data_IF_040185705926
#
_entry.id   IF_040185705926
#
_cell.length_a   1.000
_cell.length_b   1.000
_cell.length_c   1.000
_cell.angle_alpha   90.00
_cell.angle_beta   90.00
_cell.angle_gamma   90.00
#
_symmetry.space_group_name_H-M   'P 1'
#
loop_
_entity.id
_entity.type
_entity.pdbx_description
1 polymer ?
#
# COMPACT_ATOMS: atom_id res chain seq x y z
N UNK A 1 -32.64 -72.98 35.15
CA UNK A 1 -32.67 -72.22 33.42
C UNK A 1 -32.29 -71.10 33.92
N UNK A 2 -31.48 -70.40 34.70
CA UNK A 2 -31.58 -68.59 34.51
C UNK A 2 -30.29 -68.34 34.50
N UNK A 3 -28.91 -68.82 33.98
CA UNK A 3 -27.65 -68.58 33.79
C UNK A 3 -27.47 -68.56 32.46
N UNK A 4 -28.05 -69.57 31.76
CA UNK A 4 -27.54 -69.69 29.98
C UNK A 4 -27.85 -68.31 29.31
N UNK A 5 -29.27 -67.83 29.66
CA UNK A 5 -30.09 -66.61 28.99
C UNK A 5 -28.81 -65.39 29.25
N UNK A 6 -28.05 -65.28 30.54
CA UNK A 6 -27.68 -63.73 30.93
C UNK A 6 -26.06 -64.16 29.93
N UNK A 7 -25.57 -64.91 29.42
CA UNK A 7 -24.49 -64.46 28.65
C UNK A 7 -24.67 -64.53 27.54
N UNK A 8 -25.62 -65.08 26.73
CA UNK A 8 -26.33 -64.36 25.35
C UNK A 8 -26.30 -62.91 25.48
N UNK A 9 -27.15 -62.37 26.31
CA UNK A 9 -28.01 -61.23 26.32
C UNK A 9 -26.33 -59.71 26.19
N UNK A 10 -25.52 -60.34 27.40
CA UNK A 10 -24.24 -59.72 27.18
C UNK A 10 -23.69 -59.59 25.84
N UNK A 11 -23.30 -60.22 25.38
CA UNK A 11 -22.33 -60.55 23.60
C UNK A 11 -23.61 -60.23 22.83
N UNK A 12 -24.81 -60.65 22.61
CA UNK A 12 -25.91 -59.55 21.70
C UNK A 12 -25.39 -58.03 22.42
N UNK A 13 -25.09 -57.45 23.18
CA UNK A 13 -25.07 -55.87 23.80
C UNK A 13 -23.82 -55.65 23.36
N UNK A 14 -22.75 -56.51 23.31
CA UNK A 14 -21.46 -55.98 23.09
C UNK A 14 -21.02 -55.97 21.45
N UNK A 15 -22.10 -56.72 20.89
CA UNK A 15 -21.94 -56.75 18.96
C UNK A 15 -22.90 -55.35 19.27
N UNK A 16 -23.92 -55.29 19.49
CA UNK A 16 -25.01 -54.37 18.84
C UNK A 16 -24.03 -52.63 19.72
N UNK A 17 -23.18 -52.67 20.45
CA UNK A 17 -22.50 -51.16 20.78
C UNK A 17 -20.85 -51.32 19.71
N UNK A 18 -20.45 -52.39 19.47
CA UNK A 18 -19.68 -52.37 18.42
C UNK A 18 -20.22 -52.07 16.94
N UNK A 19 -21.46 -52.70 16.74
CA UNK A 19 -22.17 -51.93 15.34
C UNK A 19 -22.57 -50.83 15.46
N UNK A 20 -22.94 -50.18 16.65
CA UNK A 20 -23.53 -49.12 16.49
C UNK A 20 -22.05 -48.11 16.56
N UNK A 21 -21.08 -48.41 17.39
CA UNK A 21 -19.71 -47.45 17.04
C UNK A 21 -19.23 -47.35 15.58
N UNK A 22 -18.91 -48.69 14.41
CA UNK A 22 -19.09 -48.41 13.15
C UNK A 22 -20.13 -47.97 12.66
N UNK A 23 -20.93 -47.59 12.86
CA UNK A 23 -22.19 -46.84 12.27
C UNK A 23 -21.91 -45.13 12.38
N UNK A 24 -21.28 -44.77 13.01
CA UNK A 24 -20.95 -43.28 13.21
C UNK A 24 -19.59 -43.19 12.27
N UNK A 25 -19.06 -43.98 11.64
CA UNK A 25 -17.91 -43.54 10.59
C UNK A 25 -19.27 -43.27 9.26
N UNK A 26 -19.71 -43.15 8.82
CA UNK A 26 -20.31 -42.71 7.70
C UNK A 26 -22.06 -41.66 7.93
N UNK A 27 -21.58 -40.61 8.39
CA UNK A 27 -22.10 -39.42 8.17
C UNK A 27 -21.60 -38.29 7.72
N UNK A 28 -21.78 -37.95 5.93
CA UNK A 28 -21.43 -37.26 5.64
C UNK A 28 -22.91 -36.30 5.08
N UNK A 29 -23.17 -34.96 5.73
CA UNK A 29 -23.66 -34.33 5.15
C UNK A 29 -24.50 -33.18 5.91
N UNK A 30 -23.39 -32.37 4.74
CA UNK A 30 -23.99 -30.30 5.75
C UNK A 30 -23.29 -29.94 6.76
N UNK A 31 -23.07 -29.13 6.72
CA UNK A 31 -22.25 -27.78 6.40
C UNK A 31 -21.06 -27.64 5.96
N UNK A 32 -20.68 -27.28 4.74
CA UNK A 32 -19.01 -26.75 4.58
C UNK A 32 -19.19 -25.30 4.60
N UNK A 33 -18.99 -24.61 5.88
CA UNK A 33 -18.17 -23.84 6.16
C UNK A 33 -16.91 -24.00 5.24
N UNK A 34 -16.51 -23.06 4.58
CA UNK A 34 -14.90 -22.88 3.93
C UNK A 34 -14.33 -22.17 4.15
N UNK A 35 -13.27 -23.11 5.06
CA UNK A 35 -11.72 -23.35 5.39
C UNK A 35 -11.47 -23.69 4.31
N UNK A 36 -11.02 -22.84 3.54
CA UNK A 36 -9.25 -22.83 2.78
C UNK A 36 -8.01 -23.17 3.68
N UNK A 37 -8.18 -24.05 4.08
CA UNK A 37 -6.71 -24.69 4.68
C UNK A 37 -5.75 -24.43 3.92
N UNK A 38 -4.46 -23.72 3.58
CA UNK A 38 -3.71 -23.83 2.97
C UNK A 38 -2.41 -25.30 3.34
N UNK A 39 -2.52 -25.81 1.73
CA UNK A 39 -1.82 -27.36 2.46
C UNK A 39 -0.42 -27.31 2.64
N UNK A 40 0.14 -27.38 3.85
CA UNK A 40 1.29 -27.59 4.21
C UNK A 40 2.07 -28.73 3.83
N UNK A 41 3.18 -28.10 2.29
CA UNK A 41 3.51 -29.10 1.57
C UNK A 41 4.31 -28.70 0.60
N UNK A 42 5.58 -28.73 0.20
CA UNK A 42 6.37 -27.64 -0.76
C UNK A 42 6.49 -26.75 -1.00
N UNK A 43 7.76 -26.04 -1.14
CA UNK A 43 8.39 -25.06 -1.54
C UNK A 43 7.83 -25.26 -2.99
N UNK A 44 7.04 -23.76 -3.24
CA UNK A 44 6.34 -23.37 -4.31
C UNK A 44 6.35 -21.92 -4.13
N UNK A 45 6.96 -20.97 -5.33
CA UNK A 45 7.16 -19.64 -5.53
C UNK A 45 5.44 -19.15 -5.17
N UNK A 46 5.52 -17.85 -4.76
CA UNK A 46 4.44 -17.71 -4.23
C UNK A 46 3.68 -17.88 -5.28
N UNK A 47 2.51 -18.50 -5.61
CA UNK A 47 1.51 -18.33 -6.82
C UNK A 47 0.36 -17.90 -6.12
N UNK A 48 1.18 -16.46 -7.82
CA UNK A 48 -0.30 -15.56 -7.67
C UNK A 48 -1.50 -16.56 -8.52
N UNK A 49 -2.41 -16.16 -8.14
CA UNK A 49 -3.38 -16.59 -8.58
C UNK A 49 -3.79 -16.73 -10.35
N UNK A 50 -4.80 -17.81 -10.11
CA UNK A 50 -5.04 -18.42 -12.32
C UNK A 50 -5.49 -16.08 -12.91
N UNK A 51 -5.86 -15.40 -12.54
CA UNK A 51 -6.26 -13.97 -13.05
C UNK A 51 -5.43 -13.19 -12.85
N UNK A 52 -4.21 -13.27 -11.10
CA UNK A 52 -3.23 -12.17 -11.65
C UNK A 52 -1.82 -12.29 -12.01
N UNK A 53 -1.02 -11.97 -12.77
CA UNK A 53 0.36 -12.15 -12.76
C UNK A 53 1.10 -11.34 -12.75
N UNK A 54 2.11 -11.65 -11.86
CA UNK A 54 2.98 -10.40 -11.52
C UNK A 54 4.53 -10.65 -12.46
N UNK A 55 4.77 -8.78 -13.24
CA UNK A 55 5.80 -8.92 -13.69
C UNK A 55 6.78 -8.08 -13.50
N UNK A 56 7.98 -8.05 -14.32
CA UNK A 56 8.98 -6.85 -13.99
C UNK A 56 8.21 -5.76 -13.33
N UNK A 57 8.81 -4.66 -13.19
CA UNK A 57 8.65 -3.05 -13.02
C UNK A 57 9.13 -2.89 -14.84
N UNK A 58 7.93 -1.63 -15.42
CA UNK A 58 8.23 -1.15 -16.90
C UNK A 58 9.64 -0.82 -16.69
N UNK A 59 9.90 -1.00 -17.86
CA UNK A 59 11.60 -0.69 -18.45
C UNK A 59 11.84 0.81 -18.16
N UNK A 60 10.93 2.16 -18.38
CA UNK A 60 11.58 3.28 -17.98
C UNK A 60 11.36 3.48 -16.36
N UNK A 61 10.44 3.01 -15.61
CA UNK A 61 10.09 2.62 -14.13
C UNK A 61 11.77 1.95 -13.96
N UNK A 62 12.29 1.00 -14.32
CA UNK A 62 12.94 0.13 -13.84
C UNK A 62 14.72 1.28 -14.02
N UNK A 63 14.43 1.78 -15.37
CA UNK A 63 15.71 2.75 -15.75
C UNK A 63 16.40 3.71 -14.67
N UNK A 64 14.82 4.74 -14.29
CA UNK A 64 14.95 5.46 -13.63
C UNK A 64 15.32 4.93 -12.10
N UNK A 65 14.99 4.16 -11.70
CA UNK A 65 15.56 3.64 -10.50
C UNK A 65 16.73 3.59 -9.93
N UNK A 66 17.41 3.16 -10.82
CA UNK A 66 19.06 2.97 -10.92
C UNK A 66 19.31 4.35 -10.03
N UNK A 67 18.80 5.55 -10.53
CA UNK A 67 19.35 6.59 -9.66
C UNK A 67 19.44 7.11 -8.46
N UNK A 68 18.25 6.54 -7.93
CA UNK A 68 17.35 6.36 -6.39
C UNK A 68 18.49 5.42 -5.64
N UNK A 69 18.72 4.38 -5.95
CA UNK A 69 19.37 3.31 -5.40
C UNK A 69 20.33 3.39 -4.00
N UNK A 70 21.25 4.56 -4.67
CA UNK A 70 21.95 5.35 -3.61
C UNK A 70 21.14 5.74 -2.00
N UNK A 71 20.05 5.98 -2.48
CA UNK A 71 19.11 6.93 -1.73
C UNK A 71 19.02 6.23 -0.57
N UNK A 72 19.39 6.31 0.81
CA UNK A 72 18.64 5.73 1.96
C UNK A 72 17.89 6.88 3.09
N UNK A 73 16.16 6.93 2.84
CA UNK A 73 15.87 8.08 3.23
C UNK A 73 15.81 8.16 5.07
N UNK A 74 15.76 8.74 5.59
CA UNK A 74 15.77 8.44 7.27
C UNK A 74 14.97 9.75 6.93
N UNK A 75 13.49 9.09 7.79
CA UNK A 75 12.24 9.98 8.13
C UNK A 75 11.65 9.84 9.38
N UNK A 76 11.53 11.34 10.05
CA UNK A 76 11.18 11.61 11.34
C UNK A 76 10.18 12.29 11.80
N UNK A 77 8.67 11.83 12.18
CA UNK A 77 8.18 12.78 12.89
C UNK A 77 8.47 13.53 14.23
N UNK A 78 8.87 14.99 14.06
CA UNK A 78 9.14 15.69 14.97
C UNK A 78 8.00 16.66 15.96
N UNK A 79 6.91 16.27 15.52
CA UNK A 79 5.69 17.01 15.96
C UNK A 79 4.31 16.32 15.26
N UNK A 80 3.17 15.47 15.76
CA UNK A 80 2.84 15.03 17.57
C UNK A 80 4.11 14.76 18.06
N UNK A 81 4.65 14.84 19.31
CA UNK A 81 5.32 13.46 19.74
C UNK A 81 4.92 12.16 20.41
N UNK A 82 5.35 11.32 20.26
CA UNK A 82 5.37 10.03 20.99
C UNK A 82 4.24 9.72 22.36
N UNK A 83 2.99 9.28 22.45
CA UNK A 83 2.10 9.65 23.36
C UNK A 83 1.40 10.87 24.24
N UNK A 84 1.54 12.12 22.95
CA UNK A 84 1.72 13.34 23.46
C UNK A 84 0.19 13.26 23.73
N UNK A 85 -0.63 14.28 24.60
CA UNK A 85 -2.00 14.77 24.58
C UNK A 85 -1.67 16.27 24.11
N UNK A 86 -2.73 16.50 23.20
CA UNK A 86 -2.94 17.80 22.69
C UNK A 86 -4.25 17.82 23.72
N UNK A 87 -4.34 19.74 23.20
CA UNK A 87 -5.82 20.09 23.85
C UNK A 87 -6.44 20.84 23.12
N UNK A 88 -6.42 20.39 21.51
CA UNK A 88 -6.62 21.30 20.69
C UNK A 88 -6.79 19.88 19.31
N UNK A 89 -8.23 20.09 18.90
CA UNK A 89 -8.70 19.45 17.28
C UNK A 89 -7.79 19.54 16.13
N UNK A 90 -6.70 20.45 16.43
CA UNK A 90 -6.14 21.02 15.06
C UNK A 90 -4.36 20.84 15.37
N UNK A 91 -3.98 20.17 14.81
CA UNK A 91 -2.86 19.25 15.02
C UNK A 91 -2.13 20.01 13.88
N UNK A 92 -0.56 20.52 14.21
CA UNK A 92 0.22 21.02 13.06
C UNK A 92 0.97 20.05 13.27
N UNK A 93 1.99 19.58 12.17
CA UNK A 93 3.00 17.92 11.82
C UNK A 93 4.04 18.68 11.38
N UNK A 94 4.96 18.21 11.37
CA UNK A 94 6.34 18.42 10.95
C UNK A 94 7.17 17.15 10.94
N UNK A 95 7.81 17.28 10.45
CA UNK A 95 8.96 16.01 9.92
C UNK A 95 10.08 16.48 9.44
N UNK A 96 11.21 15.66 9.62
CA UNK A 96 12.48 15.54 9.46
C UNK A 96 13.14 14.69 8.48
N UNK A 97 13.59 15.20 7.60
CA UNK A 97 14.29 14.02 6.23
C UNK A 97 15.29 14.34 5.73
N UNK A 98 16.12 13.16 5.79
CA UNK A 98 17.74 13.03 5.02
C UNK A 98 17.40 11.86 3.50
N UNK A 99 18.43 12.10 3.10
CA UNK A 99 19.15 10.97 1.87
C UNK A 99 18.14 11.29 1.38
N UNK A 100 16.72 11.98 1.26
CA UNK A 100 15.70 12.01 -0.15
C UNK A 100 15.34 13.30 -0.34
N UNK A 101 15.61 14.18 -1.78
CA UNK A 101 15.08 15.13 -2.06
C UNK A 101 13.58 14.94 -2.02
N UNK A 102 13.05 15.55 -1.48
CA UNK A 102 11.59 16.48 -1.43
C UNK A 102 11.08 16.94 -2.93
N UNK A 103 10.42 16.87 -3.95
CA UNK A 103 10.26 17.68 -4.83
C UNK A 103 8.93 17.12 -5.67
N UNK A 104 8.74 18.67 -6.43
CA UNK A 104 7.54 17.70 -7.12
C UNK A 104 7.78 18.28 -8.75
N UNK A 105 7.92 17.56 -9.90
CA UNK A 105 8.83 18.03 -11.10
C UNK A 105 7.76 18.77 -11.76
N UNK A 106 7.70 20.37 -12.34
CA UNK A 106 6.27 20.62 -12.16
C UNK A 106 5.87 20.40 -13.65
N UNK A 107 6.39 19.78 -14.51
CA UNK A 107 6.07 19.58 -15.89
C UNK A 107 5.34 18.21 -15.92
N UNK A 108 6.01 17.15 -15.39
CA UNK A 108 5.43 15.90 -15.63
C UNK A 108 4.50 15.53 -13.81
N UNK A 109 4.54 16.32 -12.71
CA UNK A 109 3.51 16.30 -11.85
C UNK A 109 3.84 15.27 -10.80
N UNK A 110 5.41 14.38 -10.92
CA UNK A 110 5.63 13.57 -10.17
C UNK A 110 6.97 13.62 -9.56
N UNK A 111 7.25 13.36 -8.32
CA UNK A 111 8.92 13.31 -7.58
C UNK A 111 8.39 12.65 -6.80
N UNK A 112 9.77 12.93 -5.87
CA UNK A 112 9.82 11.67 -4.68
C UNK A 112 9.12 12.55 -3.56
N UNK A 113 8.43 11.73 -2.43
CA UNK A 113 7.78 12.64 -1.81
C UNK A 113 7.99 11.81 -0.28
N UNK A 114 6.66 12.12 0.52
CA UNK A 114 6.13 11.30 1.72
C UNK A 114 4.93 11.31 1.69
N UNK A 115 4.54 9.76 1.92
CA UNK A 115 3.19 9.78 1.99
C UNK A 115 3.15 9.42 3.68
N UNK A 116 1.47 10.56 3.76
CA UNK A 116 1.58 10.31 5.17
C UNK A 116 0.00 9.89 5.01
N UNK A 117 -0.21 8.76 6.13
CA UNK A 117 -1.61 8.27 6.94
C UNK A 117 -1.71 8.59 8.08
N UNK A 118 -2.96 8.81 8.45
CA UNK A 118 -3.54 9.14 9.54
C UNK A 118 -4.70 8.14 9.95
N UNK A 119 -4.71 6.85 11.16
CA UNK A 119 -5.31 6.19 11.25
C UNK A 119 -5.73 5.17 10.14
N UNK A 120 -6.20 4.85 9.80
CA UNK A 120 -7.05 4.57 8.12
C UNK A 120 -7.70 5.52 7.40
N UNK A 121 -7.45 6.55 7.00
CA UNK A 121 -7.56 7.99 6.55
C UNK A 121 -6.91 8.07 5.32
N UNK A 122 -7.61 8.71 3.67
CA UNK A 122 -6.76 9.23 3.12
C UNK A 122 -5.48 9.36 2.96
N UNK A 123 -4.43 9.01 2.52
CA UNK A 123 -3.50 9.71 2.54
C UNK A 123 -2.90 11.15 1.97
N UNK A 124 -2.22 11.77 2.31
CA UNK A 124 -1.58 13.28 1.69
C UNK A 124 -0.06 12.66 1.84
N UNK A 125 0.29 13.39 0.49
CA UNK A 125 1.06 13.51 -0.18
C UNK A 125 2.21 14.71 0.50
N UNK A 126 3.62 14.57 0.76
CA UNK A 126 4.21 15.49 0.91
C UNK A 126 5.54 15.74 0.15
N UNK A 127 5.94 16.83 -0.78
CA UNK A 127 6.63 17.28 -1.28
C UNK A 127 7.68 18.22 -1.01
N UNK A 128 6.95 18.95 -0.02
CA UNK A 128 7.87 20.10 0.38
C UNK A 128 7.62 20.33 2.08
N UNK A 129 8.31 20.19 2.51
CA UNK A 129 8.85 19.95 4.11
C UNK A 129 8.36 22.05 4.92
N UNK A 130 8.06 22.45 3.73
CA UNK A 130 8.18 24.31 3.88
C UNK A 130 6.67 24.64 4.26
N UNK A 131 5.58 23.34 3.42
CA UNK A 131 4.24 23.72 3.60
C UNK A 131 4.01 22.94 4.90
N UNK A 132 3.41 23.56 5.81
CA UNK A 132 2.85 22.90 6.86
C UNK A 132 1.94 21.51 6.79
N UNK A 133 1.56 20.62 7.68
CA UNK A 133 0.62 20.32 7.79
C UNK A 133 -0.22 19.99 8.46
N UNK A 134 -1.59 20.39 8.54
CA UNK A 134 -2.45 20.65 9.55
C UNK A 134 -3.15 19.74 9.27
N UNK A 135 -3.29 18.51 10.45
CA UNK A 135 -4.60 17.85 10.42
C UNK A 135 -5.65 18.78 11.36
N UNK A 136 -7.07 18.68 10.65
CA UNK A 136 -8.09 19.56 11.52
C UNK A 136 -8.92 18.86 11.45
N UNK A 137 -10.68 19.17 12.32
CA UNK A 137 -11.18 18.46 13.10
C UNK A 137 -11.34 16.86 13.48
N UNK A 138 -9.84 16.81 14.52
CA UNK A 138 -10.00 15.57 14.76
C UNK A 138 -10.81 15.15 15.71
N UNK A 139 -11.35 13.42 15.80
CA UNK A 139 -12.16 13.35 16.86
C UNK A 139 -11.36 13.21 18.08
N UNK A 140 -11.87 13.78 19.27
CA UNK A 140 -10.85 13.11 20.46
C UNK A 140 -11.13 11.78 20.78
N UNK A 141 -9.68 11.52 21.06
CA UNK A 141 -9.28 10.16 20.98
C UNK A 141 -7.86 9.80 20.71
N UNK A 142 -7.70 8.52 20.95
CA UNK A 142 -6.07 8.16 19.87
C UNK A 142 -6.04 8.03 19.16
N UNK A 143 -4.86 8.65 18.46
CA UNK A 143 -4.22 8.74 16.68
C UNK A 143 -3.40 8.48 16.49
N UNK A 144 -3.17 7.46 15.29
CA UNK A 144 -1.88 7.03 14.83
C UNK A 144 -1.36 7.31 13.42
N UNK A 145 -0.01 8.30 13.47
CA UNK A 145 0.49 9.12 12.40
C UNK A 145 1.35 8.01 11.73
N UNK A 146 1.52 7.83 10.31
CA UNK A 146 2.12 6.43 9.67
C UNK A 146 3.01 7.26 8.53
N UNK A 147 3.82 7.63 8.40
CA UNK A 147 4.48 8.31 7.41
C UNK A 147 6.05 7.22 7.09
N UNK A 148 6.10 7.14 5.33
CA UNK A 148 6.85 6.58 4.66
C UNK A 148 7.26 7.17 3.44
N UNK A 149 8.85 6.89 2.96
CA UNK A 149 9.13 7.66 1.53
C UNK A 149 9.05 7.19 0.10
N UNK A 150 8.31 7.63 -0.87
CA UNK A 150 8.01 6.74 -2.17
C UNK A 150 8.73 7.82 -3.25
N UNK A 151 9.16 6.79 -3.59
CA UNK A 151 10.06 6.85 -4.88
C UNK A 151 8.47 8.32 -5.82
N UNK A 152 9.08 8.46 -7.16
CA UNK A 152 8.12 9.61 -8.24
C UNK A 152 7.13 8.65 -8.82
N UNK A 153 7.15 7.12 -8.81
CA UNK A 153 6.31 6.15 -9.47
C UNK A 153 5.84 5.89 -8.30
N UNK A 154 5.39 6.22 -6.72
CA UNK A 154 4.92 5.61 -5.63
C UNK A 154 5.14 4.26 -5.22
N UNK A 155 6.69 3.59 -5.77
CA UNK A 155 7.07 2.88 -4.81
C UNK A 155 7.88 3.17 -3.38
N UNK A 156 7.55 2.44 -2.46
CA UNK A 156 7.94 3.48 -1.15
C UNK A 156 9.74 2.71 -0.92
N UNK A 157 10.77 3.02 -0.59
CA UNK A 157 11.86 2.55 0.20
C UNK A 157 11.61 1.78 1.17
N UNK A 158 12.60 0.36 0.72
CA UNK A 158 12.34 -0.47 2.18
C UNK A 158 13.36 -0.37 3.57
N UNK A 159 14.07 0.23 3.06
CA UNK A 159 14.92 0.71 4.45
C UNK A 159 14.93 0.94 5.56
N UNK A 160 15.16 1.06 6.66
CA UNK A 160 15.07 0.98 8.27
C UNK A 160 14.84 2.31 8.24
N UNK A 161 15.28 3.11 7.81
CA UNK A 161 14.97 4.78 7.98
C UNK A 161 14.19 5.15 7.29
N UNK A 162 13.17 4.55 6.05
CA UNK A 162 12.24 5.30 5.38
C UNK A 162 11.01 5.15 5.75
N UNK A 163 10.81 4.82 7.15
CA UNK A 163 9.53 5.01 7.79
C UNK A 163 9.45 5.48 9.48
N UNK A 164 8.42 6.29 9.47
CA UNK A 164 8.50 6.71 10.96
C UNK A 164 6.79 6.17 11.09
N UNK A 165 6.53 6.49 12.59
CA UNK A 165 5.01 6.26 13.18
C UNK A 165 4.89 6.85 14.60
N UNK A 166 4.08 7.29 15.15
CA UNK A 166 3.37 7.92 15.97
C UNK A 166 2.62 7.72 16.59
N UNK A 167 2.18 7.70 17.99
CA UNK A 167 0.78 7.72 18.36
C UNK A 167 0.31 8.42 19.18
N UNK A 168 -0.31 9.78 19.30
CA UNK A 168 -1.12 10.83 19.86
C UNK A 168 -2.22 10.68 20.00
N UNK A 169 -2.76 11.67 21.20
CA UNK A 169 -3.89 11.63 21.62
C UNK A 169 -4.51 13.05 21.58
N UNK A 170 -6.12 13.67 21.39
CA UNK A 170 -6.84 14.50 21.17
C UNK A 170 -7.72 14.55 22.20
N UNK A 171 -7.68 15.54 23.28
CA UNK A 171 -8.07 15.63 25.01
C UNK A 171 -7.69 14.50 25.40
N UNK A 172 -8.17 13.14 25.22
CA UNK A 172 -7.83 12.10 25.81
C UNK A 172 -7.84 10.63 24.96
N UNK A 173 -7.03 9.70 25.99
CA UNK A 173 -7.02 8.30 25.25
C UNK A 173 -8.07 7.64 25.24
N UNK A 174 -8.00 6.76 23.90
CA UNK A 174 -9.37 5.54 23.70
C UNK A 174 -8.38 4.75 23.21
N UNK A 175 -8.96 3.42 23.27
CA UNK A 175 -8.56 2.16 22.63
C UNK A 175 -8.34 1.88 20.72
N UNK A 176 -9.17 2.60 20.28
CA UNK A 176 -9.22 2.87 18.37
C UNK A 176 -8.11 3.31 18.47
N UNK A 177 -7.13 3.15 16.84
CA UNK A 177 -5.89 3.54 16.05
C UNK A 177 -4.92 3.33 17.16
N UNK A 178 -5.00 2.40 18.15
CA UNK A 178 -3.75 2.38 18.81
C UNK A 178 -3.21 0.85 18.62
N UNK A 179 -2.36 0.75 17.80
CA UNK A 179 -1.38 -0.39 17.54
C UNK A 179 -0.65 -0.96 19.03
N UNK A 180 -1.06 -2.34 18.87
CA UNK A 180 -0.09 -3.07 20.18
C UNK A 180 1.43 -3.17 19.64
N UNK A 181 2.37 -2.56 20.46
CA UNK A 181 3.27 -2.12 19.97
C UNK A 181 4.30 -3.58 19.88
N UNK A 182 3.61 -4.58 20.43
CA UNK A 182 4.64 -5.93 20.76
C UNK A 182 4.06 -6.74 19.23
N UNK A 183 3.25 -6.32 18.57
CA UNK A 183 2.53 -6.93 17.32
C UNK A 183 3.03 -6.29 15.80
N UNK A 184 3.53 -7.23 14.97
CA UNK A 184 3.62 -6.52 13.58
C UNK A 184 2.35 -5.04 13.56
N UNK A 185 2.98 -4.42 12.90
CA UNK A 185 1.84 -2.91 11.98
C UNK A 185 2.35 -3.25 10.44
N UNK A 186 1.03 -3.70 9.69
CA UNK A 186 0.68 -3.38 8.40
C UNK A 186 -0.04 -2.30 7.90
N UNK A 187 1.13 -1.38 6.55
CA UNK A 187 0.29 -0.19 6.57
C UNK A 187 0.44 -0.37 5.33
N UNK A 188 -1.47 -0.46 4.44
CA UNK A 188 -1.18 -0.51 3.39
C UNK A 188 -1.31 0.99 2.51
N UNK A 189 -0.14 0.66 1.31
CA UNK A 189 -0.19 2.16 0.21
C UNK A 189 -0.91 2.04 -0.99
N UNK A 190 -0.42 1.48 -1.97
CA UNK A 190 -1.03 1.19 -3.19
C UNK A 190 -1.60 0.19 -3.02
N UNK A 191 -2.28 -0.60 -4.83
CA UNK A 191 -2.84 0.43 -5.30
C UNK A 191 -3.89 1.78 -4.91
N UNK A 192 -4.14 2.72 -4.88
CA UNK A 192 -5.39 3.86 -4.68
C UNK A 192 -5.34 4.79 -5.91
N UNK A 193 -6.66 5.20 -6.39
CA UNK A 193 -6.92 6.46 -7.03
C UNK A 193 -7.07 6.23 -7.73
N UNK A 194 -7.05 6.57 -9.08
CA UNK A 194 -7.08 6.03 -10.85
C UNK A 194 -5.81 5.71 -11.50
N UNK A 195 -5.74 4.32 -11.46
CA UNK A 195 -4.71 4.26 -13.09
C UNK A 195 -5.30 3.61 -14.28
N UNK A 196 -4.44 4.27 -15.87
CA UNK A 196 -4.91 3.87 -16.68
C UNK A 196 -3.67 3.49 -17.30
N UNK A 197 -2.92 2.58 -16.76
CA UNK A 197 -1.96 1.55 -17.35
C UNK A 197 -1.42 0.47 -16.49
N UNK A 198 -1.31 -0.85 -16.96
CA UNK A 198 -0.71 -2.09 -16.35
C UNK A 198 0.48 -2.08 -16.84
N UNK A 199 1.91 -2.66 -16.05
CA UNK A 199 1.07 -3.13 -14.76
C UNK A 199 1.15 -2.02 -13.27
N UNK A 200 -0.14 -2.05 -12.61
CA UNK A 200 0.00 -1.56 -11.26
C UNK A 200 0.57 -2.22 -10.32
N UNK A 201 1.04 -1.33 -9.56
CA UNK A 201 1.53 -1.41 -8.15
C UNK A 201 1.09 -1.68 -6.53
N UNK A 202 1.40 -3.40 -6.54
CA UNK A 202 0.85 -3.18 -5.21
C UNK A 202 2.03 -3.32 -4.38
N UNK A 203 1.72 -2.27 -3.10
CA UNK A 203 2.66 -2.20 -2.54
C UNK A 203 2.16 -1.49 -1.09
N UNK A 204 2.83 -1.51 -0.05
CA UNK A 204 2.64 -1.67 1.84
C UNK A 204 3.74 -1.64 2.47
N UNK A 205 4.21 -1.60 3.46
CA UNK A 205 5.34 -1.68 4.78
C UNK A 205 4.28 -2.34 5.90
N UNK A 206 5.62 -2.68 6.61
CA UNK A 206 5.58 -3.34 7.73
C UNK A 206 6.73 -3.01 8.56
N UNK A 207 5.87 -2.67 9.92
CA UNK A 207 6.41 -2.48 11.41
C UNK A 207 6.75 -3.34 12.09
N UNK A 208 7.84 -3.84 12.68
CA UNK A 208 8.12 -4.89 13.37
C UNK A 208 7.93 -6.22 13.05
N UNK A 209 8.08 -6.46 12.25
CA UNK A 209 7.70 -7.94 11.25
C UNK A 209 9.00 -8.26 11.88
N UNK A 210 9.08 -9.71 11.95
CA UNK A 210 10.30 -10.86 12.23
C UNK A 210 11.17 -10.75 10.77
N UNK A 211 12.30 -10.56 11.26
CA UNK A 211 12.88 -10.21 9.46
C UNK A 211 13.33 -12.05 9.19
N UNK A 212 13.25 -12.40 7.74
CA UNK A 212 12.88 -13.47 7.36
C UNK A 212 14.67 -13.26 7.08
N UNK A 213 14.97 -14.85 7.27
CA UNK A 213 16.43 -15.11 6.70
C UNK A 213 17.70 -14.78 6.93
N UNK A 214 17.89 -14.40 8.39
CA UNK A 214 18.73 -14.02 8.98
C UNK A 214 19.81 -14.97 10.09
N UNK A 215 18.62 -16.01 10.53
CA UNK A 215 19.00 -16.63 11.05
C UNK A 215 19.24 -18.23 10.84
N UNK A 216 19.84 -18.74 9.86
CA UNK A 216 20.33 -19.97 9.64
C UNK A 216 21.96 -20.44 10.81
N UNK A 217 21.72 -21.39 11.59
CA UNK A 217 22.16 -21.52 11.92
C UNK A 217 22.53 -21.62 13.78
N UNK A 218 21.68 -21.46 14.85
CA UNK A 218 22.21 -22.79 15.51
C UNK A 218 21.27 -23.00 16.30
N UNK A 219 20.12 -23.23 15.92
CA UNK A 219 18.65 -24.17 17.27
C UNK A 219 17.81 -24.27 16.38
N UNK A 220 17.78 -25.55 16.35
CA UNK A 220 16.42 -26.19 15.48
C UNK A 220 15.41 -25.80 16.05
N UNK A 221 14.92 -25.25 17.29
CA UNK A 221 13.91 -24.90 18.10
C UNK A 221 12.72 -23.65 17.66
N UNK A 222 13.53 -22.76 17.53
CA UNK A 222 13.29 -21.25 16.82
C UNK A 222 12.54 -21.36 15.26
N UNK A 223 11.19 -21.70 15.24
CA UNK A 223 10.78 -21.35 13.67
C UNK A 223 11.34 -20.01 13.71
N UNK A 224 11.75 -19.29 12.91
CA UNK A 224 11.75 -18.08 12.03
C UNK A 224 10.12 -17.63 11.81
N UNK A 225 9.86 -16.92 12.08
CA UNK A 225 8.31 -16.51 12.54
C UNK A 225 8.28 -16.13 10.82
N UNK A 226 7.74 -16.99 9.89
CA UNK A 226 7.53 -16.56 8.62
C UNK A 226 6.23 -15.79 8.51
N UNK A 227 5.84 -14.58 8.85
CA UNK A 227 4.98 -13.87 8.76
C UNK A 227 4.70 -14.31 6.94
N UNK A 228 3.45 -13.37 6.85
CA UNK A 228 2.87 -13.71 5.46
C UNK A 228 1.77 -12.31 5.48
N UNK A 229 1.77 -12.65 3.74
CA UNK A 229 0.85 -11.43 3.76
C UNK A 229 -0.18 -11.82 3.04
N UNK A 230 -1.55 -11.72 2.90
CA UNK A 230 -2.71 -12.76 2.35
C UNK A 230 -3.55 -10.80 1.56
N UNK A 231 -3.55 -11.15 0.18
CA UNK A 231 -3.82 -10.31 -0.69
C UNK A 231 -4.75 -10.79 -1.46
N UNK A 232 -5.89 -10.11 -1.33
CA UNK A 232 -7.07 -10.35 -2.26
C UNK A 232 -7.74 -9.21 -2.74
N UNK A 233 -7.85 -9.78 -4.25
CA UNK A 233 -7.85 -8.73 -5.36
C UNK A 233 -9.33 -9.04 -5.82
N UNK A 234 -10.26 -8.21 -5.89
CA UNK A 234 -11.80 -8.85 -6.49
C UNK A 234 -12.62 -10.34 -6.12
N UNK A 235 -11.75 -10.76 -4.97
CA UNK A 235 -12.03 -11.80 -4.41
C UNK A 235 -11.39 -12.90 -4.43
N UNK A 236 -10.13 -12.54 -5.46
CA UNK A 236 -9.32 -13.63 -5.78
C UNK A 236 -8.29 -13.62 -4.85
N UNK A 237 -7.68 -14.42 -3.81
CA UNK A 237 -6.58 -14.37 -3.18
C UNK A 237 -5.18 -15.26 -3.42
N UNK A 238 -3.92 -14.34 -2.87
CA UNK A 238 -2.78 -15.36 -3.05
C UNK A 238 -2.29 -14.84 -1.60
N UNK A 239 -0.88 -15.66 -1.56
CA UNK A 239 -0.11 -15.09 -0.77
C UNK A 239 1.30 -14.48 -0.60
N UNK A 240 1.75 -13.11 -0.10
CA UNK A 240 3.30 -12.98 -0.39
C UNK A 240 3.89 -13.20 0.81
N UNK A 241 5.24 -13.58 0.52
CA UNK A 241 5.24 -13.90 1.38
C UNK A 241 6.98 -13.12 1.82
N UNK A 242 7.34 -12.06 1.26
CA UNK A 242 8.25 -11.00 0.91
C UNK A 242 7.91 -9.36 0.90
N UNK A 243 8.76 -8.52 1.73
CA UNK A 243 8.49 -7.27 2.00
C UNK A 243 9.24 -6.36 0.88
N UNK A 244 8.43 -6.25 -0.23
CA UNK A 244 8.80 -5.85 -1.74
C UNK A 244 7.90 -5.45 -2.00
N UNK A 245 7.47 -4.47 -3.33
CA UNK A 245 7.11 -3.81 -3.96
C UNK A 245 6.39 -5.21 -5.00
N UNK A 246 5.35 -5.13 -5.67
CA UNK A 246 4.73 -6.00 -6.59
C UNK A 246 3.83 -5.53 -7.87
N UNK A 247 4.50 -5.44 -9.06
CA UNK A 247 3.80 -5.50 -10.43
C UNK A 247 2.72 -6.29 -10.83
N UNK A 248 1.92 -5.85 -11.03
CA UNK A 248 0.49 -6.96 -11.25
C UNK A 248 0.13 -6.76 -12.47
N UNK A 249 -0.39 -7.82 -13.76
CA UNK A 249 -1.59 -7.35 -14.52
C UNK A 249 -2.69 -8.42 -14.38
N UNK A 250 -3.71 -8.31 -15.03
CA UNK A 250 -4.54 -8.96 -15.02
C UNK A 250 -5.73 -8.17 -14.34
N UNK A 251 -6.13 -6.39 -14.29
CA UNK A 251 -6.94 -5.85 -13.82
C UNK A 251 -8.22 -5.72 -15.43
N UNK A 252 -9.66 -5.81 -14.50
CA UNK A 252 -10.72 -5.37 -14.98
C UNK A 252 -10.78 -3.82 -15.22
N UNK A 253 -10.88 -3.50 -16.30
CA UNK A 253 -11.54 -1.43 -16.51
C UNK A 253 -12.59 -1.65 -15.39
N UNK A 254 -12.71 -0.10 -14.97
CA UNK A 254 -13.25 0.10 -13.69
C UNK A 254 -13.14 -0.22 -12.19
N UNK A 255 -13.69 -0.30 -11.39
CA UNK A 255 -13.36 -0.35 -9.75
C UNK A 255 -13.53 -1.55 -9.72
N UNK A 256 -12.21 -1.60 -9.07
CA UNK A 256 -11.58 -2.83 -8.48
C UNK A 256 -11.02 -2.11 -6.56
N UNK A 257 -11.20 -3.37 -5.53
CA UNK A 257 -10.49 -3.92 -4.48
C UNK A 257 -9.87 -4.31 -4.14
N UNK A 258 -8.67 -3.95 -3.31
CA UNK A 258 -7.41 -4.50 -3.04
C UNK A 258 -8.22 -4.91 -1.29
N UNK A 259 -7.55 -6.28 -0.36
CA UNK A 259 -7.63 -6.67 1.05
C UNK A 259 -5.79 -6.98 1.38
N UNK A 260 -5.53 -6.25 1.84
CA UNK A 260 -4.52 -7.14 2.92
C UNK A 260 -4.77 -6.78 4.52
N UNK A 261 -3.92 -8.30 4.68
CA UNK A 261 -3.94 -8.79 6.05
C UNK A 261 -2.65 -9.20 6.28
N UNK A 262 -2.29 -8.82 7.47
CA UNK A 262 -1.25 -10.00 7.90
C UNK A 262 -1.73 -11.50 8.56
N UNK A 263 -1.10 -12.12 8.11
CA UNK A 263 -0.58 -13.71 8.89
C UNK A 263 0.56 -13.76 9.44
N UNK A 264 0.52 -15.02 10.72
CA UNK A 264 1.62 -15.10 11.17
C UNK A 264 1.84 -16.35 10.50
N UNK A 265 2.82 -17.37 11.38
CA UNK A 265 3.39 -18.55 10.41
C UNK A 265 2.49 -20.12 10.63
N UNK A 266 1.12 -19.99 11.38
CA UNK A 266 0.16 -20.75 11.05
C UNK A 266 -0.82 -20.14 10.12
N UNK A 267 -0.51 -19.00 9.12
CA UNK A 267 -1.27 -18.65 8.24
C UNK A 267 -3.15 -17.96 9.25
N UNK A 268 -3.05 -17.87 10.34
CA UNK A 268 -3.93 -17.33 11.12
C UNK A 268 -3.57 -15.38 10.41
N UNK A 269 -4.54 -14.93 11.05
CA UNK A 269 -4.66 -13.23 10.38
C UNK A 269 -4.68 -13.25 12.37
N UNK A 270 -3.46 -11.90 12.15
CA UNK A 270 -2.59 -11.26 13.65
C UNK A 270 -3.48 -10.34 13.67
N UNK A 271 -4.20 -10.33 14.79
CA UNK A 271 -5.46 -9.03 15.05
C UNK A 271 -4.39 -7.73 15.53
N UNK A 272 -4.14 -6.93 14.51
CA UNK A 272 -3.80 -5.11 15.49
C UNK A 272 -4.72 -4.28 14.14
N UNK A 273 -4.85 -2.67 14.99
CA UNK A 273 -5.76 -1.66 14.41
C UNK A 273 -5.53 -2.18 13.01
N UNK A 274 -4.09 -2.01 12.74
CA UNK A 274 -3.97 -2.12 10.80
C UNK A 274 -4.12 -3.10 9.94
N UNK A 275 -3.63 -3.83 10.63
CA UNK A 275 -3.47 -5.87 9.76
C UNK A 275 -4.50 -6.05 9.17
N UNK A 276 -5.87 -5.45 8.66
CA UNK A 276 -6.07 -5.92 7.73
C UNK A 276 -7.21 -4.70 7.51
N UNK A 277 -6.40 -4.60 6.34
CA UNK A 277 -7.09 -2.73 5.38
C UNK A 277 -7.48 -3.09 3.81
N UNK A 278 -8.82 -2.57 3.50
CA UNK A 278 -8.98 -2.52 2.48
C UNK A 278 -9.35 -1.39 1.61
N UNK A 279 -8.13 -1.56 0.21
CA UNK A 279 -8.51 -0.17 -0.58
C UNK A 279 -9.16 -0.40 -1.89
N UNK A 280 -9.80 1.16 -1.98
CA UNK A 280 -10.40 1.19 -3.39
C UNK A 280 -9.89 1.51 -4.50
N UNK A 281 -9.52 1.12 -5.97
CA UNK A 281 -8.73 2.16 -7.15
C UNK A 281 -9.74 1.65 -8.45
N UNK A 282 -9.66 2.30 -9.35
CA UNK A 282 -10.21 2.35 -10.30
C UNK A 282 -8.84 2.25 -11.63
N UNK A 283 -9.43 1.34 -12.65
CA UNK A 283 -8.94 1.14 -13.85
C UNK A 283 -9.21 1.94 -14.78
N UNK A 284 -8.57 2.49 -15.37
CA UNK A 284 -9.43 2.93 -16.27
C UNK A 284 -8.03 3.57 -17.62
N UNK A 285 -8.51 2.37 -18.50
CA UNK A 285 -7.29 2.48 -19.59
C UNK A 285 -7.07 3.01 -20.62
N UNK A 286 -5.80 4.09 -20.51
CA UNK A 286 -5.56 5.22 -21.81
C UNK A 286 -5.93 6.39 -20.88
N UNK A 287 -5.82 6.47 -20.21
CA UNK A 287 -5.38 7.87 -19.07
C UNK A 287 -4.47 8.35 -19.92
N UNK A 288 -3.82 9.81 -19.94
CA UNK A 288 -2.54 10.30 -20.33
C UNK A 288 -1.79 11.24 -19.20
N UNK A 289 -1.90 10.16 -18.46
CA UNK A 289 -1.38 11.07 -17.14
C UNK A 289 -0.05 10.67 -17.52
N UNK A 290 0.75 11.50 -16.57
CA UNK A 290 2.79 11.02 -16.52
C UNK A 290 3.02 9.31 -16.28
N UNK A 291 2.14 9.06 -15.21
CA UNK A 291 2.60 7.62 -14.90
C UNK A 291 2.16 6.79 -15.79
N UNK A 292 1.22 7.09 -15.78
CA UNK A 292 0.21 5.85 -16.98
C UNK A 292 1.41 5.55 -18.20
N UNK A 293 1.68 6.85 -18.71
CA UNK A 293 2.64 7.40 -20.15
C UNK A 293 3.98 6.92 -19.83
N UNK A 294 4.46 7.00 -18.63
CA UNK A 294 5.61 5.68 -18.26
C UNK A 294 5.28 4.55 -18.29
N UNK A 295 4.42 4.18 -17.73
CA UNK A 295 4.04 2.46 -17.65
C UNK A 295 4.18 1.76 -19.30
N UNK A 296 3.17 2.79 -19.77
CA UNK A 296 3.65 2.02 -21.34
C UNK A 296 4.11 2.02 -22.36
N UNK A 297 5.28 3.52 -22.01
CA UNK A 297 6.56 3.25 -22.72
C UNK A 297 6.22 4.51 -23.58
N UNK A 298 5.47 5.17 -23.17
CA UNK A 298 5.09 6.51 -24.31
C UNK A 298 5.81 7.72 -23.63
N UNK A 299 6.71 7.73 -22.55
CA UNK A 299 7.83 8.60 -21.76
C UNK A 299 8.89 8.11 -21.93
N UNK A 300 9.95 8.41 -22.10
CA UNK A 300 11.07 7.53 -21.82
C UNK A 300 11.95 7.83 -20.49
N UNK A 301 12.74 7.09 -19.91
CA UNK A 301 13.40 7.35 -18.92
C UNK A 301 14.17 8.77 -19.12
N UNK A 302 14.80 8.80 -20.21
CA UNK A 302 15.41 9.99 -20.34
C UNK A 302 14.93 10.93 -20.48
N UNK A 303 13.71 11.29 -21.03
CA UNK A 303 12.35 12.41 -21.09
C UNK A 303 11.98 12.90 -19.45
N UNK A 304 11.84 11.93 -18.78
CA UNK A 304 11.52 11.50 -17.12
C UNK A 304 12.48 11.88 -16.28
N UNK A 305 13.50 12.09 -16.71
CA UNK A 305 14.87 12.35 -15.69
C UNK A 305 14.60 13.43 -14.67
N UNK A 306 14.04 14.40 -14.91
CA UNK A 306 13.44 15.62 -13.77
C UNK A 306 12.70 15.34 -13.00
N UNK A 307 11.54 14.03 -13.02
CA UNK A 307 10.80 12.99 -11.66
C UNK A 307 12.07 12.63 -10.64
N UNK A 308 13.21 12.26 -11.37
CA UNK A 308 13.94 11.65 -10.04
C UNK A 308 15.27 12.54 -10.04
N UNK A 309 15.96 13.55 -10.39
CA UNK A 309 16.73 14.65 -10.67
C UNK A 309 16.15 16.14 -10.87
N UNK A 310 16.35 17.15 -9.75
CA UNK A 310 15.54 18.54 -9.46
C UNK A 310 16.24 19.26 -10.07
N UNK A 311 17.90 18.89 -10.56
CA UNK A 311 18.53 19.58 -11.12
C UNK A 311 18.49 19.31 -12.31
N UNK A 312 17.90 18.52 -13.55
CA UNK A 312 17.76 18.20 -14.59
C UNK A 312 17.06 19.10 -15.21
N UNK A 313 17.82 19.49 -16.28
CA UNK A 313 17.28 20.31 -17.89
C UNK A 313 17.64 19.73 -18.93
N UNK A 314 16.59 19.38 -19.76
CA UNK A 314 16.20 18.65 -20.91
C UNK A 314 17.61 19.23 -21.96
N UNK A 315 17.89 17.96 -22.34
CA UNK A 315 19.01 18.40 -23.44
C UNK A 315 17.97 17.97 -24.85
N UNK A 316 17.61 19.46 -24.97
CA UNK A 316 17.05 19.73 -26.41
C UNK A 316 17.52 18.75 -27.36
N UNK A 317 16.96 17.75 -28.14
CA UNK A 317 17.93 17.02 -28.91
C UNK A 317 18.29 17.64 -30.13
N UNK A 318 19.72 18.04 -30.31
CA UNK A 318 20.03 18.52 -31.64
C UNK A 318 19.27 17.96 -32.76
N UNK A 319 18.43 18.55 -33.12
CA UNK A 319 17.96 18.15 -34.29
C UNK A 319 18.62 17.61 -35.23
N UNK A 320 19.10 16.39 -35.66
CA UNK A 320 20.03 15.38 -36.39
C UNK A 320 19.38 16.46 -38.01
N UNK A 321 20.50 17.23 -38.03
CA UNK A 321 20.32 18.15 -39.46
C UNK A 321 19.68 16.69 -40.30
N UNK A 322 18.43 17.23 -41.25
CA UNK A 322 17.85 16.54 -42.36
C UNK A 322 19.56 16.51 -43.28
N UNK A 323 19.51 15.67 -43.41
CA UNK A 323 20.40 15.43 -45.06
C UNK A 323 20.09 16.41 -45.69
N UNK A 324 20.96 17.31 -46.52
CA UNK A 324 21.02 18.20 -47.12
C UNK A 324 20.85 17.00 -48.80
N UNK A 325 19.68 17.95 -49.40
CA UNK A 325 19.34 16.82 -50.41
C UNK A 325 20.14 17.20 -51.47
N UNK A 326 21.25 16.56 -51.55
CA UNK A 326 21.89 15.98 -52.41
C UNK A 326 21.12 16.64 -53.83
N UNK A 327 21.95 17.58 -54.45
CA UNK A 327 21.35 18.11 -55.92
C UNK A 327 21.97 16.83 -56.57
N UNK A 328 21.07 16.26 -57.27
CA UNK A 328 21.77 15.45 -58.26
C UNK A 328 21.92 15.85 -59.82
N UNK A 329 22.81 16.36 -60.12
CA UNK A 329 23.91 17.10 -61.78
C UNK A 329 22.63 16.34 -62.68
N UNK A 330 21.88 16.99 -63.05
CA UNK A 330 21.40 16.54 -64.63
C UNK A 330 22.19 16.64 -65.81
N UNK A 331 22.82 15.49 -66.20
CA UNK A 331 22.92 15.23 -67.86
C UNK A 331 21.81 15.81 -68.54
N UNK A 332 21.92 17.07 -69.64
CA UNK A 332 21.20 17.30 -70.95
C UNK A 332 21.99 17.17 -72.07
N UNK A 333 21.29 17.01 -73.24
CA UNK A 333 21.48 15.60 -74.18
C UNK A 333 22.70 15.56 -75.52
N UNK A 334 22.86 14.50 -75.59
CA UNK A 334 23.34 14.45 -77.12
C UNK A 334 22.82 13.38 -77.77
N UNK A 335 22.64 13.81 -79.10
CA UNK A 335 22.10 13.09 -80.00
C UNK A 335 23.15 12.10 -80.87
N UNK A 336 23.02 10.88 -80.94
CA UNK A 336 23.11 10.00 -82.30
C UNK A 336 22.51 8.29 -82.02
N UNK A 337 21.80 7.96 -82.76
CA UNK A 337 21.57 6.55 -83.09
C UNK A 337 22.52 5.97 -84.48
N UNK A 338 22.57 5.03 -85.70
CA UNK A 338 21.75 3.22 -84.85
C UNK A 338 22.46 2.16 -84.82
N UNK A 339 22.13 1.53 -84.41
CA UNK A 339 21.74 0.18 -85.26
C UNK A 339 20.77 -1.05 -84.41
N UNK A 340 19.86 -1.52 -85.73
CA UNK A 340 19.41 -2.19 -86.04
C UNK A 340 19.32 -3.87 -85.23
N UNK A 341 17.77 -3.97 -84.97
CA UNK A 341 17.31 -5.53 -85.44
C UNK A 341 17.41 -6.87 -84.71
N UNK A 342 16.50 -7.17 -84.15
CA UNK A 342 15.57 -8.34 -84.71
C UNK A 342 14.29 -9.11 -83.24
N UNK A 343 13.55 -9.07 -83.78
CA UNK A 343 12.15 -9.39 -84.57
C UNK A 343 12.04 -11.20 -83.38
N UNK A 344 10.87 -10.90 -82.60
CA UNK A 344 9.82 -12.00 -82.97
C UNK A 344 8.90 -12.13 -82.49
N UNK A 345 7.43 -12.53 -82.92
CA UNK A 345 5.91 -12.25 -82.85
C UNK A 345 5.53 -13.52 -82.43
N UNK A 346 4.21 -13.01 -81.96
CA UNK A 346 2.96 -14.10 -81.82
C UNK A 346 2.67 -15.23 -80.63
N UNK A 347 1.97 -15.63 -80.10
CA UNK A 347 0.28 -15.75 -79.97
C UNK A 347 -0.40 -14.93 -79.12
N UNK A 348 -1.87 -15.17 -79.35
CA UNK A 348 -2.88 -15.12 -78.53
C UNK A 348 -3.81 -16.10 -79.20
N UNK A 349 -4.68 -16.93 -78.75
CA UNK A 349 -6.31 -17.03 -78.32
C UNK A 349 -6.22 -17.19 -77.03
N UNK A 350 -7.37 -16.93 -76.30
CA UNK A 350 -9.12 -16.53 -76.07
C UNK A 350 -9.59 -17.18 -75.17
N UNK A 351 -11.15 -16.88 -74.86
CA UNK A 351 -11.88 -17.26 -73.82
C UNK A 351 -12.27 -16.12 -73.18
N UNK A 352 -13.13 -15.14 -73.89
CA UNK A 352 -14.75 -15.69 -73.58
C UNK A 352 -15.43 -15.37 -71.83
N UNK A 353 -16.01 -14.73 -71.56
CA UNK A 353 -17.55 -14.17 -71.90
C UNK A 353 -17.59 -12.33 -71.19
N UNK A 354 -17.81 -10.94 -71.65
CA UNK A 354 -19.03 -9.76 -71.84
C UNK A 354 -19.65 -10.11 -70.67
N UNK A 355 -20.18 -8.67 -69.96
CA UNK A 355 -20.00 -7.51 -71.08
C UNK A 355 -21.13 -6.13 -70.18
N UNK A 356 -20.33 -5.15 -69.86
CA UNK A 356 -20.93 -3.65 -70.43
C UNK A 356 -21.42 -3.66 -69.03
N UNK A 357 -21.89 -2.03 -67.96
CA UNK A 357 -21.55 -1.09 -68.72
C UNK A 357 -21.37 0.28 -68.12
N UNK A 358 -20.60 0.84 -68.45
CA UNK A 358 -20.05 2.51 -67.98
C UNK A 358 -21.60 3.60 -68.62
N UNK A 359 -21.30 4.71 -68.24
CA UNK A 359 -20.01 5.48 -68.03
C UNK A 359 -20.58 7.03 -67.31
N UNK A 360 -19.56 8.18 -66.93
CA UNK A 360 -19.58 9.21 -67.44
C UNK A 360 -20.50 10.23 -66.92
N UNK A 361 -20.46 11.64 -66.36
CA UNK A 361 -19.12 12.24 -65.52
C UNK A 361 -19.48 13.74 -64.96
N UNK A 362 -18.07 14.51 -64.19
CA UNK A 362 -17.58 15.63 -64.51
C UNK A 362 -19.13 16.63 -63.46
N UNK A 363 -18.18 17.56 -62.91
CA UNK A 363 -16.82 18.10 -62.02
C UNK A 363 -17.53 19.24 -61.25
N UNK A 364 -16.50 19.18 -60.27
CA UNK A 364 -15.94 20.63 -59.87
C UNK A 364 -16.36 22.22 -59.08
N UNK A 365 -16.40 22.88 -58.15
CA UNK A 365 -15.22 23.60 -57.50
C UNK A 365 -15.29 23.62 -56.31
N UNK A 366 -14.07 23.86 -55.57
CA UNK A 366 -13.56 24.40 -54.57
C UNK A 366 -13.77 25.85 -54.50
N UNK A 367 -13.84 26.07 -53.33
CA UNK A 367 -13.12 27.63 -52.78
C UNK A 367 -12.36 27.69 -51.54
N UNK A 368 -11.76 28.90 -51.24
CA UNK A 368 -10.41 29.31 -50.94
C UNK A 368 -10.34 29.72 -49.50
N UNK A 369 -9.24 29.80 -48.48
CA UNK A 369 -9.18 29.68 -47.03
C UNK A 369 -9.18 31.31 -46.80
N UNK A 370 -10.07 31.85 -45.81
CA UNK A 370 -10.22 33.01 -45.20
C UNK A 370 -9.31 33.10 -44.11
N UNK A 371 -8.50 34.17 -43.68
CA UNK A 371 -7.73 34.55 -42.37
C UNK A 371 -8.16 36.12 -41.95
N UNK A 372 -7.79 36.74 -41.15
CA UNK A 372 -9.04 36.76 -40.16
C UNK A 372 -9.32 38.06 -39.73
N UNK A 373 -10.50 37.96 -38.89
CA UNK A 373 -10.84 39.63 -38.79
C UNK A 373 -11.05 39.66 -37.62
N UNK A 374 -10.35 40.78 -37.16
CA UNK A 374 -10.22 41.39 -35.81
C UNK A 374 -11.72 41.81 -35.18
N UNK A 375 -12.32 41.53 -34.39
CA UNK A 375 -13.02 41.80 -33.47
C UNK A 375 -12.51 42.47 -31.48
N UNK A 376 -12.56 43.24 -31.57
CA UNK A 376 -12.59 44.09 -30.47
C UNK A 376 -13.70 43.17 -29.26
N UNK A 377 -12.45 43.37 -27.91
CA UNK A 377 -13.55 42.87 -26.76
C UNK A 377 -14.42 42.76 -26.26
N UNK A 378 -16.00 42.25 -26.63
CA UNK A 378 -17.16 42.51 -25.81
C UNK A 378 -16.82 41.94 -24.14
N UNK A 379 -16.82 42.94 -23.51
CA UNK A 379 -16.35 42.96 -22.24
C UNK A 379 -17.43 41.80 -21.34
N UNK A 380 -17.50 41.29 -20.33
CA UNK A 380 -18.50 40.49 -19.77
C UNK A 380 -19.29 40.93 -19.07
N UNK A 381 -20.30 41.14 -19.10
CA UNK A 381 -21.38 41.66 -18.14
C UNK A 381 -21.29 41.56 -16.73
N UNK A 382 -20.74 41.84 -15.87
CA UNK A 382 -20.40 41.89 -14.49
C UNK A 382 -21.87 41.24 -14.23
N UNK A 383 -21.69 40.50 -13.50
CA UNK A 383 -22.53 39.25 -12.47
C UNK A 383 -22.04 39.97 -11.02
N UNK A 384 -22.76 41.59 -10.93
CA UNK A 384 -22.52 41.67 -9.70
C UNK A 384 -23.25 40.53 -8.63
N UNK A 385 -21.97 40.31 -7.40
CA UNK A 385 -22.39 39.54 -6.39
C UNK A 385 -23.35 40.38 -5.53
N UNK A 386 -24.82 39.54 -5.11
CA UNK A 386 -25.16 40.10 -4.19
C UNK A 386 -24.67 40.68 -2.44
N UNK A 387 -24.66 41.65 -2.57
CA UNK A 387 -23.86 42.18 -0.77
C UNK A 387 -25.17 41.43 -0.45
N UNK A 388 -24.29 41.26 0.91
CA UNK A 388 -25.24 40.84 2.14
C UNK A 388 -25.86 41.60 2.70
N UNK A 389 -27.38 41.96 2.86
CA UNK A 389 -28.14 43.34 3.38
C UNK A 389 -28.49 42.30 5.15
N UNK A 390 -28.39 42.73 6.18
CA UNK A 390 -28.84 42.26 7.00
C UNK A 390 -29.96 41.58 7.12
N UNK A 391 -30.23 40.59 7.87
CA UNK A 391 -31.85 39.74 8.16
C UNK A 391 -31.73 40.52 9.70
N UNK A 392 -32.70 41.03 9.40
CA UNK A 392 -33.64 41.92 10.92
C UNK A 392 -34.86 40.66 10.87
N UNK A 393 -34.80 39.66 12.01
CA UNK A 393 -36.12 38.79 12.36
C UNK A 393 -37.50 39.97 12.13
N UNK A 394 -38.44 39.18 11.56
CA UNK A 394 -40.09 39.49 11.60
C UNK A 394 -40.34 38.01 12.43
N UNK A 395 -41.61 38.54 13.10
CA UNK A 395 -42.20 38.15 14.19
C UNK A 395 -42.90 36.52 13.70
N UNK A 396 -42.75 35.23 14.72
CA UNK A 396 -43.51 34.17 14.13
C UNK A 396 -44.93 34.13 14.54
N UNK A 397 -46.06 33.40 13.85
CA UNK A 397 -47.79 33.89 14.39
C UNK A 397 -47.73 32.64 15.69
N UNK A 398 -47.90 33.77 16.92
CA UNK A 398 -48.41 33.43 18.07
C UNK A 398 -49.50 32.20 17.77
N UNK A 399 -49.34 30.82 17.73
CA UNK A 399 -50.68 29.69 18.84
C UNK A 399 -50.75 29.89 19.63
N UNK A 400 -52.04 30.36 19.92
CA UNK A 400 -52.54 30.54 21.71
C UNK A 400 -52.63 28.68 21.94
N UNK A 401 -52.63 28.59 23.24
CA UNK A 401 -52.02 27.58 23.80
C UNK A 401 -53.86 26.94 24.56
N UNK A 402 -54.38 25.64 23.45
CA UNK A 402 -55.89 25.06 24.13
C UNK A 402 -55.04 24.36 25.78
N UNK A 403 -55.96 24.87 26.50
CA UNK A 403 -56.69 24.18 27.79
C UNK A 403 -57.10 22.48 28.11
N UNK A 404 -56.43 21.98 28.74
CA UNK A 404 -57.27 20.59 28.63
C UNK A 404 -57.74 20.68 30.03
N UNK A 405 -59.07 20.44 30.15
CA UNK A 405 -59.66 19.72 31.18
C UNK A 405 -59.18 18.39 32.11
N UNK A 406 -59.42 18.02 33.15
CA UNK A 406 -58.82 17.91 33.96
C UNK A 406 -59.28 15.61 33.72
N UNK A 407 -58.54 15.50 33.17
CA UNK A 407 -58.25 13.65 33.80
C UNK A 407 -57.78 13.60 34.94
N UNK A 408 -58.73 12.41 35.65
CA UNK A 408 -58.61 12.25 36.71
C UNK A 408 -57.04 11.41 37.22
N UNK A 409 -56.54 12.25 37.94
CA UNK A 409 -55.49 11.15 38.94
C UNK A 409 -55.80 10.29 39.76
N UNK A 410 -55.25 8.26 38.95
CA UNK A 410 -54.67 7.31 40.23
C UNK A 410 -53.67 7.60 40.48
N UNK A 411 -53.31 7.40 41.51
CA UNK A 411 -51.97 7.07 42.33
C UNK A 411 -51.67 5.53 42.03
N UNK A 412 -50.09 5.59 41.65
CA UNK A 412 -49.88 4.23 41.31
C UNK A 412 -49.89 3.91 43.01
N UNK A 413 -50.58 2.32 43.08
CA UNK A 413 -50.20 1.39 44.23
C UNK A 413 -48.89 0.77 44.28
N UNK A 414 -48.31 0.54 45.64
CA UNK A 414 -47.01 0.02 45.10
C UNK A 414 -47.44 -1.71 44.95
N UNK A 415 -46.06 -1.71 44.17
CA UNK A 415 -46.04 -3.16 43.72
C UNK A 415 -45.27 -3.91 45.05
N UNK A 416 -45.98 -4.66 45.79
CA UNK A 416 -45.67 -5.81 46.11
C UNK A 416 -45.03 -6.87 45.49
N UNK A 417 -43.64 -7.49 45.44
CA UNK A 417 -43.50 -8.54 45.16
C UNK A 417 -43.87 -9.83 45.48
N UNK A 418 -44.62 -10.68 44.30
CA UNK A 418 -44.77 -11.81 44.85
C UNK A 418 -43.43 -12.67 44.56
N UNK A 419 -43.49 -14.11 45.49
CA UNK A 419 -42.73 -15.37 45.91
C UNK A 419 -42.45 -15.80 44.59
N UNK A 420 -41.06 -15.76 44.23
CA UNK A 420 -40.92 -17.25 43.12
C UNK A 420 -40.47 -18.52 44.07
N UNK A 421 -40.99 -19.69 43.21
CA UNK A 421 -40.94 -20.73 43.49
C UNK A 421 -39.45 -21.15 43.96
N UNK A 422 -39.18 -21.48 45.26
CA UNK A 422 -38.09 -22.50 46.01
C UNK A 422 -37.67 -23.50 45.00
N UNK A 423 -36.74 -23.80 44.46
CA UNK A 423 -35.71 -24.79 44.26
C UNK A 423 -34.93 -25.20 45.57
N UNK A 424 -35.03 -26.46 46.03
CA UNK A 424 -34.47 -26.99 47.21
C UNK A 424 -32.90 -26.98 46.30
N UNK A 425 -31.72 -26.79 47.52
CA UNK A 425 -30.75 -27.34 47.72
C UNK A 425 -29.92 -28.14 47.14
N UNK A 426 -29.75 -28.48 45.93
CA UNK A 426 -29.06 -29.81 46.00
C UNK A 426 -27.51 -29.75 46.45
N UNK A 427 -27.47 -30.86 47.18
CA UNK A 427 -25.96 -30.49 48.33
C UNK A 427 -24.82 -30.92 47.14
N UNK A 428 -24.09 -29.64 47.05
CA UNK A 428 -22.78 -29.94 46.76
C UNK A 428 -21.75 -30.12 47.76
N UNK A 429 -20.91 -30.93 47.58
CA UNK A 429 -20.00 -32.41 48.68
C UNK A 429 -18.78 -31.04 48.56
N UNK A 430 -18.55 -30.53 50.51
CA UNK A 430 -17.38 -29.95 50.73
C UNK A 430 -15.89 -30.67 50.31
N UNK A 431 -15.03 -30.19 49.66
CA UNK A 431 -13.74 -30.00 50.31
C UNK A 431 -12.90 -29.43 49.20
N UNK A 432 -12.89 -28.39 49.18
CA UNK A 432 -11.76 -27.39 48.48
C UNK A 432 -10.26 -27.38 49.97
N UNK A 433 -9.36 -27.92 49.45
CA UNK A 433 -7.99 -28.03 49.93
C UNK A 433 -7.59 -26.44 50.01
N UNK A 434 -7.36 -26.10 50.99
CA UNK A 434 -6.90 -25.05 51.60
C UNK A 434 -5.24 -24.64 51.02
N UNK A 435 -4.65 -26.20 51.26
CA UNK A 435 -3.13 -26.26 50.95
C UNK A 435 -2.79 -25.22 49.43
N UNK A 436 -3.33 -25.56 48.73
CA UNK A 436 -3.35 -25.12 47.02
C UNK A 436 -3.25 -23.41 46.79
N UNK A 437 -3.66 -22.78 47.77
CA UNK A 437 -3.96 -21.35 47.73
C UNK A 437 -2.77 -20.97 48.34
N UNK A 438 -2.12 -21.77 49.43
CA UNK A 438 -0.66 -21.18 50.05
C UNK A 438 0.70 -21.33 49.09
N UNK A 439 0.52 -22.02 48.40
CA UNK A 439 1.95 -22.47 47.02
C UNK A 439 2.04 -21.49 45.90
N UNK A 440 0.52 -20.61 45.81
CA UNK A 440 0.30 -19.64 44.85
C UNK A 440 1.16 -18.51 45.28
N UNK A 441 1.16 -18.31 46.42
CA UNK A 441 1.74 -16.87 47.08
C UNK A 441 3.02 -16.86 47.78
N UNK A 442 3.86 -17.76 47.41
CA UNK A 442 5.41 -18.65 48.31
C UNK A 442 6.20 -17.95 46.70
N UNK A 443 6.19 -17.84 45.72
CA UNK A 443 7.18 -17.56 45.08
C UNK A 443 7.15 -16.14 44.48
N UNK A 444 7.23 -14.89 44.82
CA UNK A 444 8.61 -13.96 44.39
C UNK A 444 9.11 -13.07 45.51
N UNK A 445 10.57 -13.44 45.67
CA UNK A 445 11.03 -12.99 46.96
C UNK A 445 11.36 -11.46 45.94
N UNK A 446 11.45 -10.23 46.64
CA UNK A 446 11.78 -8.78 45.34
C UNK A 446 13.39 -9.02 45.61
N UNK A 447 13.97 -9.49 44.11
CA UNK A 447 15.22 -8.72 43.74
C UNK A 447 15.66 -7.64 44.62
N UNK A 448 16.20 -7.60 44.86
CA UNK A 448 17.30 -6.67 45.95
C UNK A 448 18.24 -6.19 44.92
N UNK A 449 18.11 -4.96 43.96
CA UNK A 449 19.59 -4.57 43.48
C UNK A 449 20.52 -4.54 44.19
N UNK A 450 21.81 -5.43 44.46
CA UNK A 450 23.24 -5.13 44.53
C UNK A 450 23.66 -3.97 43.49
N UNK A 451 24.62 -3.43 44.13
CA UNK A 451 25.29 -2.60 43.00
C UNK A 451 26.33 -3.27 42.25
N UNK A 452 26.70 -3.25 41.38
CA UNK A 452 27.64 -3.75 40.49
C UNK A 452 28.94 -2.79 41.08
N UNK A 453 30.31 -3.40 41.16
CA UNK A 453 31.56 -2.48 41.28
C UNK A 453 31.37 -1.93 40.45
N UNK A 454 32.10 -0.40 40.42
CA UNK A 454 33.23 0.49 39.79
C UNK A 454 34.83 -0.40 39.27
N UNK A 455 34.59 -0.34 38.15
CA UNK A 455 35.86 -0.84 37.61
C UNK A 455 36.83 0.37 38.71
N UNK A 456 37.98 -0.13 39.03
CA UNK A 456 39.30 0.29 39.41
C UNK A 456 39.85 0.43 38.44
N UNK A 457 40.38 1.30 37.86
CA UNK A 457 42.00 1.38 37.41
C UNK A 457 42.91 1.21 37.61
N UNK A 458 43.56 -0.06 37.79
CA UNK A 458 44.84 -0.36 38.26
C UNK A 458 45.64 -0.39 36.93
N UNK A 459 46.69 0.90 37.40
CA UNK A 459 48.28 1.27 36.43
C UNK A 459 49.01 -0.54 36.24
N UNK A 460 48.75 -0.87 35.20
CA UNK A 460 49.87 -2.55 34.93
C UNK A 460 50.85 -1.16 34.22
N UNK A 461 52.46 -1.14 34.42
CA UNK A 461 53.38 -0.57 33.87
C UNK A 461 53.47 -1.10 32.83
N UNK A 462 53.87 -0.81 31.48
CA UNK A 462 54.29 -1.29 30.56
C UNK A 462 55.84 -0.92 30.18
N UNK A 463 56.28 -2.48 30.19
CA UNK A 463 57.64 -2.40 30.24
C UNK A 463 58.27 -2.78 28.80
N UNK A 464 58.87 -1.84 28.46
CA UNK A 464 59.38 -1.42 26.97
C UNK A 464 60.44 -2.44 25.78
N UNK A 465 59.95 -2.86 24.77
CA UNK A 465 61.10 -3.18 24.03
C UNK A 465 62.60 -2.28 23.53
N UNK A 466 63.62 -3.05 23.03
CA UNK A 466 64.38 -1.95 23.24
C UNK A 466 64.70 -1.31 22.34
N UNK A 467 65.53 -0.04 21.97
CA UNK A 467 65.76 0.52 20.93
C UNK A 467 66.92 -0.25 20.32
N UNK A 468 66.93 -0.83 18.88
CA UNK A 468 67.69 -0.95 17.61
C UNK A 468 68.08 0.73 16.85
N UNK A 469 68.72 1.31 16.27
CA UNK A 469 69.83 1.69 15.86
C UNK A 469 68.88 2.31 14.72
N UNK A 470 69.04 3.59 14.00
CA UNK A 470 69.48 4.42 13.00
C UNK A 470 69.64 5.74 13.28
N UNK A 471 70.36 6.25 12.88
CA UNK A 471 71.49 7.12 12.14
C UNK A 471 70.70 8.55 11.90
N UNK A 472 70.69 9.88 12.15
CA UNK A 472 71.08 10.62 11.61
C UNK A 472 70.21 11.85 10.62
N UNK A 473 70.63 12.91 10.15
CA UNK A 473 70.07 13.94 9.44
C UNK A 473 68.73 14.24 9.34
N UNK A 474 68.72 15.69 9.84
CA UNK A 474 68.30 17.04 9.58
C UNK A 474 68.33 17.46 9.38
N UNK A 475 68.73 18.52 8.01
CA UNK A 475 69.35 19.43 7.87
C UNK A 475 68.46 20.19 6.66
N UNK A 476 67.51 21.09 7.02
CA UNK A 476 67.57 21.99 6.13
C UNK A 476 67.31 22.13 4.56
N UNK A 477 66.35 23.03 4.02
CA UNK A 477 66.00 23.95 2.91
C UNK A 477 64.44 24.24 2.96
N UNK A 478 64.21 25.50 3.02
CA UNK A 478 63.08 26.42 2.42
C UNK A 478 62.89 27.44 3.36
N UNK A 479 63.62 28.57 3.33
CA UNK A 479 63.23 29.68 2.00
C UNK A 479 61.72 29.93 2.13
N UNK A 480 61.45 31.67 1.99
CA UNK A 480 62.44 32.99 2.60
C UNK A 480 60.57 34.15 2.05
N UNK A 481 60.94 35.16 2.56
CA UNK A 481 60.04 36.07 2.95
C UNK A 481 59.03 36.30 4.03
#
# INVERSE_FOLDING_TARGET
MAIIGRMKTISLLRSLIALILVLNLASCGGDKAVSQGVPSGIRENPQLSKQFSEVSPPSAIWQLRSSLEADQPQVTIVTPSSDEILQDNIVKVSFQVKDLPLFKDSKLGLGSHLKVILDNQAYTEIYDLNQPLVLSDLAPGTHTLRVFAERPWDESFKNEGAYAQTTFHVFTKTDDNNPDPSLPVLTYSRPSGIYGAEPILLDFYLKGAPLRGLVAKDNSKDQINDWRIRCTINGESFVLDRWQAVYLKGFKPGKNWVKLEFLDNQGNPVKNVFNSTVGLFTYEPKTKDTLSRIVRGELSAEQAQGIVDPTYTEKIPAVEATPKPQVEEKPTPETESPKKSQTQTEEKPEGFFNRSKRPTAEPTPTELPVTPEIIKPTEPEILESPTPTPIIPQPEPTLEPEKPEPTQTQSPTPIIPQPEPTLEPEKVPSKFDGEKLKRYFQRRQPLTVEPSPIPTEESESMEAPGNEDNTDVTDILQDSQ
#
